data_IF_555058082738
#
_entry.id   IF_555058082738
#
_cell.length_a   1.000
_cell.length_b   1.000
_cell.length_c   1.000
_cell.angle_alpha   90.00
_cell.angle_beta   90.00
_cell.angle_gamma   90.00
#
_symmetry.space_group_name_H-M   'P 1'
#
loop_
_entity.id
_entity.type
_entity.pdbx_description
1 polymer ?
#
# COMPACT_ATOMS: atom_id res chain seq x y z
N UNK A 1 -10.57 26.36 9.36
CA UNK A 1 -10.80 25.83 8.21
C UNK A 1 -11.54 24.36 7.83
N UNK A 2 -13.00 24.47 7.40
CA UNK A 2 -13.59 23.37 7.30
C UNK A 2 -12.85 22.26 6.42
N UNK A 3 -12.03 21.38 7.02
CA UNK A 3 -11.88 20.37 5.67
C UNK A 3 -11.99 18.86 5.85
N UNK A 4 -12.24 18.05 4.95
CA UNK A 4 -12.54 16.88 5.07
C UNK A 4 -11.30 16.17 4.54
N UNK A 5 -10.74 15.05 5.28
CA UNK A 5 -9.57 14.60 4.71
C UNK A 5 -10.00 12.99 4.38
N UNK A 6 -9.65 12.56 3.62
CA UNK A 6 -10.21 11.02 3.24
C UNK A 6 -8.89 9.80 3.00
N UNK A 7 -8.58 9.07 3.81
CA UNK A 7 -7.73 8.21 3.58
C UNK A 7 -8.40 7.03 2.59
N UNK A 8 -7.53 7.01 1.00
CA UNK A 8 -8.53 6.37 -0.01
C UNK A 8 -7.57 5.08 -0.29
N UNK A 9 -7.72 3.63 0.24
CA UNK A 9 -7.35 2.51 0.66
C UNK A 9 -8.27 1.44 0.49
N UNK A 10 -7.53 0.13 1.09
CA UNK A 10 -8.53 -0.58 1.50
C UNK A 10 -8.84 -0.47 3.19
N UNK A 11 -9.44 -0.81 4.00
CA UNK A 11 -10.50 -0.51 5.01
C UNK A 11 -9.49 0.11 6.22
N UNK A 12 -8.69 -1.42 6.38
CA UNK A 12 -7.44 -1.74 7.19
C UNK A 12 -6.05 -0.44 6.59
N UNK A 13 -6.18 -0.04 6.09
CA UNK A 13 -4.74 0.62 5.61
C UNK A 13 -5.24 2.00 6.35
N UNK A 14 -6.25 2.32 5.25
CA UNK A 14 -7.17 3.15 6.19
C UNK A 14 -7.41 3.85 7.16
N UNK A 15 -7.79 2.36 8.01
CA UNK A 15 -8.38 2.96 9.46
C UNK A 15 -6.93 3.08 10.43
N UNK A 16 -5.71 2.69 9.68
CA UNK A 16 -4.60 2.86 10.41
C UNK A 16 -4.19 4.25 10.43
N UNK A 17 -4.26 4.82 8.77
CA UNK A 17 -3.93 6.48 8.62
C UNK A 17 -5.02 6.88 9.28
N UNK A 18 -5.90 7.27 9.54
CA UNK A 18 -6.99 8.08 10.60
C UNK A 18 -6.82 8.06 12.07
N UNK A 19 -6.20 6.45 12.51
CA UNK A 19 -5.67 6.53 13.93
C UNK A 19 -4.40 7.22 14.20
N UNK A 20 -3.35 7.39 12.74
CA UNK A 20 -2.58 8.27 12.80
C UNK A 20 -2.36 9.89 13.37
N UNK A 21 -3.89 10.49 12.07
CA UNK A 21 -3.65 11.74 12.11
C UNK A 21 -4.99 12.00 12.89
N UNK A 22 -5.87 10.78 14.07
CA UNK A 22 -6.70 11.27 14.88
C UNK A 22 -5.79 11.76 16.39
N UNK A 23 -4.43 10.81 16.35
CA UNK A 23 -3.85 11.26 17.47
C UNK A 23 -2.60 11.93 17.59
N UNK A 24 -2.78 12.86 16.62
CA UNK A 24 -2.77 14.16 15.96
C UNK A 24 -3.49 15.41 16.05
N UNK A 25 -4.63 14.76 16.51
CA UNK A 25 -5.72 15.91 16.90
C UNK A 25 -6.68 16.22 15.28
N UNK A 26 -6.03 15.87 14.16
CA UNK A 26 -6.96 15.68 12.64
C UNK A 26 -7.78 14.97 12.61
N UNK A 27 -8.90 15.51 12.61
CA UNK A 27 -10.53 14.16 12.12
C UNK A 27 -10.40 14.23 10.57
N UNK A 28 -10.17 12.74 10.36
CA UNK A 28 -10.40 11.93 8.84
C UNK A 28 -10.83 10.59 8.77
N UNK A 29 -11.34 10.62 7.32
CA UNK A 29 -12.30 9.12 6.96
C UNK A 29 -11.85 8.61 6.58
N UNK A 30 -12.48 7.35 7.07
CA UNK A 30 -12.10 6.04 5.96
C UNK A 30 -13.00 5.89 4.61
N UNK A 31 -12.23 6.10 3.57
CA UNK A 31 -12.76 5.93 2.38
C UNK A 31 -11.99 4.80 1.46
N UNK A 32 -13.06 3.84 1.96
CA UNK A 32 -12.25 2.32 1.22
C UNK A 32 -13.17 1.60 0.20
N UNK A 33 -12.64 2.05 -0.82
CA UNK A 33 -12.39 1.88 -2.43
C UNK A 33 -12.15 0.68 -2.82
N UNK A 34 -11.64 -0.24 -2.02
CA UNK A 34 -11.21 -1.71 -2.23
C UNK A 34 -11.32 -2.44 -0.92
N UNK A 35 -11.37 -3.83 -1.07
CA UNK A 35 -11.51 -4.96 -0.06
C UNK A 35 -10.44 -5.88 -0.34
N UNK A 36 -9.59 -5.95 0.38
CA UNK A 36 -8.84 -7.01 0.54
C UNK A 36 -9.24 -8.32 1.22
N UNK A 37 -9.33 -9.58 0.23
CA UNK A 37 -9.68 -10.85 0.40
C UNK A 37 -8.45 -11.10 0.39
N UNK A 38 -8.17 -11.78 1.92
CA UNK A 38 -6.92 -12.95 1.76
C UNK A 38 -7.13 -14.53 1.28
N UNK A 39 -6.46 -14.99 0.88
CA UNK A 39 -6.54 -16.45 0.48
C UNK A 39 -6.06 -17.34 1.74
N UNK A 40 -6.79 -18.81 1.79
CA UNK A 40 -5.91 -19.54 3.05
C UNK A 40 -4.40 -20.25 2.21
N UNK A 41 -3.60 -19.82 2.98
CA UNK A 41 -2.33 -20.71 2.19
C UNK A 41 -2.83 -21.88 2.81
N UNK A 42 -2.26 -23.02 1.44
CA UNK A 42 -2.64 -24.47 1.85
C UNK A 42 -1.43 -24.61 2.56
N UNK A 43 -1.47 -26.21 3.06
CA UNK A 43 0.18 -26.52 3.80
C UNK A 43 0.52 -27.14 2.61
N UNK A 44 2.08 -25.93 2.48
CA UNK A 44 3.09 -26.46 2.11
C UNK A 44 4.43 -26.70 2.90
N UNK A 45 5.11 -27.14 2.39
CA UNK A 45 6.64 -27.66 2.48
C UNK A 45 7.23 -26.45 2.00
N UNK A 46 7.79 -25.61 3.05
CA UNK A 46 8.97 -24.36 3.03
C UNK A 46 10.33 -25.01 2.52
N UNK A 47 9.87 -25.65 0.88
CA UNK A 47 11.13 -26.44 0.48
C UNK A 47 11.99 -25.14 -0.91
N UNK A 48 12.01 -23.97 0.07
CA UNK A 48 12.57 -22.74 -0.86
C UNK A 48 13.51 -22.71 -0.02
N UNK A 49 14.53 -22.16 -0.49
CA UNK A 49 16.00 -21.19 -0.25
C UNK A 49 15.70 -20.17 0.58
N UNK A 50 14.53 -19.62 -0.42
CA UNK A 50 14.87 -18.35 0.12
C UNK A 50 12.95 -17.70 -0.23
N UNK A 51 12.28 -16.43 0.70
CA UNK A 51 11.59 -16.04 0.30
C UNK A 51 11.00 -14.70 0.45
N UNK A 52 10.24 -14.07 -1.00
CA UNK A 52 9.95 -12.82 -1.36
C UNK A 52 8.67 -12.02 -0.89
N UNK A 53 8.59 -10.78 -0.01
CA UNK A 53 7.67 -10.15 0.80
C UNK A 53 7.73 -8.69 -0.06
N UNK A 54 6.70 -8.30 -0.52
CA UNK A 54 6.57 -7.26 -1.46
C UNK A 54 5.59 -6.25 -1.21
N UNK A 55 4.75 -6.57 -0.05
CA UNK A 55 3.68 -5.72 1.07
C UNK A 55 3.41 -6.33 2.16
N UNK A 56 2.95 -5.26 3.03
CA UNK A 56 2.88 -5.95 4.08
C UNK A 56 1.03 -6.57 4.70
N UNK A 57 0.64 -6.45 3.22
CA UNK A 57 -0.58 -8.20 3.25
C UNK A 57 -0.12 -9.79 3.55
N UNK A 58 1.28 -9.18 1.93
CA UNK A 58 1.58 -10.50 2.04
C UNK A 58 2.34 -10.70 3.47
N UNK A 59 3.01 -9.85 4.30
CA UNK A 59 3.92 -10.22 5.71
C UNK A 59 2.57 -10.98 6.31
N UNK A 60 1.62 -10.23 6.51
CA UNK A 60 0.64 -10.33 7.28
C UNK A 60 -0.16 -11.86 7.55
N UNK A 61 -0.40 -12.62 5.65
CA UNK A 61 -0.59 -13.90 5.71
C UNK A 61 0.42 -14.73 5.74
N UNK A 62 1.58 -14.49 5.72
CA UNK A 62 3.05 -15.49 5.89
C UNK A 62 3.15 -15.86 7.51
N UNK A 63 2.81 -14.56 8.47
CA UNK A 63 3.10 -14.69 9.72
C UNK A 63 2.03 -15.37 10.24
N UNK A 64 0.83 -15.34 9.63
CA UNK A 64 -0.29 -16.58 9.89
C UNK A 64 0.23 -17.82 9.89
N UNK A 65 0.61 -18.01 8.42
CA UNK A 65 1.12 -19.15 8.16
C UNK A 65 2.52 -19.58 8.73
N UNK A 66 3.18 -19.02 9.54
CA UNK A 66 4.11 -19.41 10.05
C UNK A 66 3.96 -19.90 11.66
N UNK A 67 2.40 -19.09 12.27
CA UNK A 67 2.00 -19.00 13.42
C UNK A 67 0.92 -20.44 13.60
N UNK A 68 0.67 -21.13 12.58
CA UNK A 68 0.07 -22.14 12.44
C UNK A 68 0.82 -23.44 11.90
N UNK A 69 1.99 -23.32 11.23
CA UNK A 69 2.98 -24.28 11.15
C UNK A 69 4.35 -24.40 10.93
N UNK A 70 4.56 -23.68 12.17
CA UNK A 70 5.96 -23.38 12.49
C UNK A 70 6.81 -24.48 12.95
N UNK A 71 6.12 -25.72 14.20
CA UNK A 71 6.43 -26.75 14.52
C UNK A 71 7.19 -27.31 13.20
N UNK A 72 6.60 -27.52 12.29
CA UNK A 72 7.21 -28.04 10.80
C UNK A 72 8.31 -27.73 10.47
N UNK A 73 8.83 -26.94 10.69
CA UNK A 73 10.24 -26.07 9.81
C UNK A 73 11.37 -26.25 10.44
N UNK A 74 12.28 -27.42 10.08
CA UNK A 74 13.72 -26.67 10.90
C UNK A 74 14.14 -25.48 10.65
N UNK A 75 14.13 -24.40 9.80
CA UNK A 75 14.42 -23.48 9.46
C UNK A 75 13.71 -22.76 8.78
N UNK A 76 13.50 -21.10 9.05
CA UNK A 76 13.04 -20.32 8.17
C UNK A 76 14.07 -19.71 6.83
N UNK A 77 13.32 -19.61 5.66
CA UNK A 77 14.46 -19.45 4.34
C UNK A 77 14.75 -18.10 4.74
N UNK A 78 15.67 -17.78 4.32
CA UNK A 78 16.21 -16.29 4.30
C UNK A 78 15.00 -15.38 3.43
N UNK A 79 14.26 -14.21 4.16
CA UNK A 79 13.25 -13.49 4.09
C UNK A 79 13.34 -12.51 3.63
N UNK A 80 13.52 -12.07 2.32
CA UNK A 80 13.49 -10.78 1.51
C UNK A 80 12.49 -9.84 1.26
N UNK A 81 12.26 -8.57 1.69
CA UNK A 81 11.25 -7.31 1.95
C UNK A 81 11.82 -6.07 1.20
N UNK A 82 10.50 -6.12 0.35
CA UNK A 82 11.30 -4.44 -0.59
C UNK A 82 11.23 -2.83 -0.04
N UNK A 83 11.01 -3.28 1.50
CA UNK A 83 11.23 -1.76 2.05
C UNK A 83 10.50 -1.66 3.49
N UNK A 84 11.07 -0.33 3.84
CA UNK A 84 10.96 -0.36 5.50
C UNK A 84 9.23 -0.68 5.65
N UNK A 85 8.62 0.00 5.07
CA UNK A 85 6.68 -0.06 5.92
C UNK A 85 6.85 -2.06 5.77
N UNK A 86 6.96 -2.13 4.86
CA UNK A 86 6.76 -3.78 4.85
C UNK A 86 7.73 -4.67 5.94
N UNK A 87 9.29 -4.23 6.29
CA UNK A 87 9.79 -4.52 7.33
C UNK A 87 9.40 -3.97 8.50
N UNK A 88 9.11 -2.89 8.79
CA UNK A 88 7.71 -2.62 10.15
C UNK A 88 6.96 -3.50 10.46
N UNK A 89 6.54 -3.84 9.86
CA UNK A 89 4.81 -4.60 9.66
C UNK A 89 5.65 -6.30 10.07
N UNK A 90 6.95 -6.86 9.88
CA UNK A 90 7.56 -8.06 10.28
C UNK A 90 8.18 -8.01 11.87
N UNK A 91 8.93 -6.85 12.11
CA UNK A 91 9.28 -6.20 12.97
C UNK A 91 8.50 -6.51 14.25
N UNK A 92 7.22 -5.85 13.97
CA UNK A 92 5.96 -5.28 14.95
C UNK A 92 5.47 -6.94 15.65
N UNK A 93 5.87 -8.26 14.84
CA UNK A 93 5.42 -9.38 14.62
C UNK A 93 6.25 -10.43 15.38
N UNK A 94 7.86 -9.63 15.78
CA UNK A 94 8.56 -10.42 16.45
C UNK A 94 9.35 -11.18 15.29
N UNK A 95 9.50 -11.02 13.79
CA UNK A 95 10.35 -11.37 12.81
C UNK A 95 11.13 -10.50 12.51
N UNK A 96 12.53 -10.62 13.12
CA UNK A 96 13.75 -10.06 12.92
C UNK A 96 14.56 -10.05 11.94
N UNK A 97 14.36 -11.63 11.83
CA UNK A 97 15.87 -12.36 10.71
C UNK A 97 14.84 -12.56 9.01
N UNK A 98 15.38 -10.98 8.36
CA UNK A 98 15.22 -10.76 7.04
C UNK A 98 16.17 -9.63 6.46
N UNK A 99 16.04 -9.87 5.21
CA UNK A 99 16.79 -8.70 4.52
C UNK A 99 16.18 -7.48 3.95
N UNK A 100 16.16 -6.29 4.15
CA UNK A 100 15.38 -5.15 3.85
C UNK A 100 16.04 -4.85 2.40
N UNK A 101 15.55 -4.53 1.30
CA UNK A 101 15.95 -3.41 0.31
C UNK A 101 15.09 -2.36 0.61
N UNK A 102 16.03 -1.50 -0.13
CA UNK A 102 15.79 0.19 0.25
C UNK A 102 14.17 1.13 -0.57
N UNK A 103 13.33 0.11 -0.91
CA UNK A 103 12.17 0.39 -1.36
C UNK A 103 11.66 0.36 -2.69
N UNK A 104 12.43 -0.39 -3.54
CA UNK A 104 12.26 -0.42 -5.01
C UNK A 104 12.84 -1.94 -5.71
N UNK A 105 12.23 -2.38 -6.50
CA UNK A 105 12.24 -3.69 -7.40
C UNK A 105 13.89 -3.62 -7.63
N UNK A 106 14.50 -2.75 -7.85
CA UNK A 106 15.89 -2.62 -8.48
C UNK A 106 17.06 -3.32 -6.93
N UNK A 107 16.72 -2.61 -6.31
CA UNK A 107 17.10 -2.85 -4.70
C UNK A 107 17.02 -4.24 -4.51
N UNK A 108 15.88 -4.41 -4.41
CA UNK A 108 15.44 -5.80 -3.53
C UNK A 108 15.86 -7.03 -4.76
N UNK A 109 16.03 -6.62 -5.79
CA UNK A 109 16.87 -7.60 -6.80
C UNK A 109 18.17 -7.80 -6.22
N UNK A 110 19.08 -6.88 -6.33
CA UNK A 110 20.35 -6.62 -6.06
C UNK A 110 20.58 -7.82 -5.11
N UNK A 111 19.96 -7.30 -4.07
CA UNK A 111 19.40 -8.05 -2.36
C UNK A 111 19.66 -9.61 -2.72
N UNK A 112 18.97 -9.67 -2.76
CA UNK A 112 18.24 -11.44 -3.18
C UNK A 112 19.77 -11.93 -4.18
N UNK A 113 20.29 -11.52 -5.08
CA UNK A 113 21.79 -11.52 -5.95
C UNK A 113 22.64 -12.01 -5.04
N UNK A 114 22.94 -10.85 -4.45
CA UNK A 114 23.66 -10.93 -3.10
C UNK A 114 23.81 -12.18 -2.26
N UNK A 115 22.71 -12.46 -1.74
CA UNK A 115 22.45 -13.11 -0.39
C UNK A 115 21.98 -14.72 -1.22
N UNK A 116 21.98 -15.16 -2.30
CA UNK A 116 21.46 -16.32 -2.80
C UNK A 116 23.11 -16.99 -4.11
N UNK A 117 22.78 -18.41 -3.55
CA UNK A 117 23.76 -19.05 -4.68
C UNK A 117 22.37 -18.98 -5.95
N UNK A 118 23.15 -19.15 -7.24
CA UNK A 118 23.03 -19.51 -8.80
C UNK A 118 21.93 -20.78 -8.23
N UNK A 119 20.33 -21.09 -9.39
CA UNK A 119 19.70 -22.13 -9.12
C UNK A 119 18.98 -22.05 -7.85
N UNK A 120 18.71 -21.56 -6.73
CA UNK A 120 18.14 -20.76 -5.68
C UNK A 120 16.98 -20.84 -6.15
N UNK A 121 15.79 -21.61 -5.35
CA UNK A 121 14.72 -21.73 -5.47
C UNK A 121 13.83 -20.59 -4.62
N UNK A 122 12.97 -19.47 -4.62
CA UNK A 122 12.46 -18.89 -3.91
C UNK A 122 10.73 -19.11 -4.25
N UNK A 123 10.39 -18.64 -2.87
CA UNK A 123 9.21 -18.02 -2.91
C UNK A 123 8.58 -16.61 -2.88
N UNK A 124 7.89 -16.55 -3.76
CA UNK A 124 7.23 -14.54 -3.94
C UNK A 124 5.73 -14.74 -3.35
N UNK A 125 5.02 -14.64 -2.01
CA UNK A 125 4.09 -14.51 -1.45
C UNK A 125 3.73 -13.22 -2.27
N UNK A 126 2.38 -12.92 -2.32
CA UNK A 126 2.25 -12.09 -3.49
C UNK A 126 0.81 -11.51 -3.47
N UNK A 127 0.08 -10.22 -4.22
CA UNK A 127 -1.21 -10.36 -4.78
C UNK A 127 -1.58 -10.88 -5.80
N UNK A 128 -2.51 -10.68 -6.16
CA UNK A 128 -3.08 -11.16 -7.58
C UNK A 128 -2.41 -10.30 -8.56
N UNK A 129 -2.41 -8.88 -8.91
CA UNK A 129 -2.41 -8.00 -9.73
C UNK A 129 -0.52 -7.53 -8.93
N UNK A 130 0.17 -8.41 -10.17
CA UNK A 130 1.17 -7.62 -9.75
C UNK A 130 2.38 -8.09 -11.71
N UNK A 131 2.85 -7.04 -11.58
CA UNK A 131 3.92 -7.55 -13.31
C UNK A 131 5.16 -8.89 -12.81
N UNK A 132 5.62 -9.36 -13.93
CA UNK A 132 6.60 -10.26 -13.71
C UNK A 132 7.74 -9.83 -13.53
N UNK A 133 8.33 -8.38 -13.59
CA UNK A 133 9.70 -8.00 -13.75
C UNK A 133 10.57 -8.79 -12.55
N UNK A 134 10.33 -8.99 -11.53
CA UNK A 134 10.87 -9.56 -10.72
C UNK A 134 11.19 -11.27 -10.94
N UNK A 135 10.37 -11.87 -11.35
CA UNK A 135 10.73 -13.50 -11.56
C UNK A 135 11.00 -13.32 -12.60
N UNK A 136 10.98 -12.66 -13.79
CA UNK A 136 11.78 -12.81 -15.19
C UNK A 136 13.15 -12.04 -14.87
N UNK A 137 13.30 -10.88 -14.31
CA UNK A 137 14.89 -10.87 -13.92
C UNK A 137 15.38 -11.96 -13.20
N UNK A 138 15.58 -12.23 -12.09
CA UNK A 138 15.77 -13.31 -11.28
C UNK A 138 15.92 -14.37 -12.06
N UNK A 139 15.10 -15.11 -12.96
CA UNK A 139 15.50 -16.05 -14.07
C UNK A 139 16.62 -15.68 -15.10
N UNK A 140 16.38 -14.55 -15.55
CA UNK A 140 17.62 -13.85 -16.12
C UNK A 140 19.09 -14.45 -15.58
N UNK A 141 19.53 -14.57 -14.53
CA UNK A 141 20.21 -14.75 -13.38
C UNK A 141 20.49 -15.87 -12.71
N UNK A 142 19.40 -16.99 -13.58
CA UNK A 142 19.67 -18.26 -12.64
C UNK A 142 19.07 -18.66 -11.50
N UNK A 143 18.05 -17.77 -11.06
CA UNK A 143 17.30 -18.14 -9.65
C UNK A 143 15.98 -18.17 -9.98
N UNK A 144 14.76 -19.05 -9.47
CA UNK A 144 13.99 -19.46 -9.53
C UNK A 144 12.86 -19.08 -9.05
N UNK A 145 12.01 -18.47 -8.90
CA UNK A 145 10.53 -17.62 -8.24
C UNK A 145 9.25 -18.25 -8.38
N UNK A 146 8.85 -18.91 -7.96
CA UNK A 146 7.52 -19.68 -7.59
C UNK A 146 6.47 -18.64 -7.11
N UNK A 147 5.82 -18.14 -7.75
CA UNK A 147 4.66 -17.12 -6.79
C UNK A 147 3.36 -17.41 -6.65
N UNK A 148 2.83 -17.43 -5.01
CA UNK A 148 1.58 -17.80 -4.80
C UNK A 148 0.74 -16.75 -3.89
N UNK A 149 -0.28 -16.40 -4.91
CA UNK A 149 -1.20 -15.20 -4.45
C UNK A 149 -1.93 -15.84 -2.71
N UNK A 150 -1.60 -14.83 -2.10
CA UNK A 150 -1.77 -14.82 -1.32
C UNK A 150 -3.01 -13.97 -0.45
N UNK A 151 -3.08 -12.91 -1.39
CA UNK A 151 -3.94 -12.08 -1.08
C UNK A 151 -4.57 -11.61 -2.84
N UNK A 152 -5.75 -10.99 -2.81
CA UNK A 152 -6.44 -10.37 -3.86
C UNK A 152 -7.58 -8.64 -3.36
N UNK A 153 -7.21 -7.55 -3.84
CA UNK A 153 -7.83 -6.82 -4.13
C UNK A 153 -9.05 -6.64 -4.87
N UNK A 154 -10.39 -6.69 -4.46
CA UNK A 154 -11.37 -6.36 -4.93
C UNK A 154 -11.72 -4.53 -5.34
N UNK A 155 -12.75 -4.33 -6.38
CA UNK A 155 -13.33 -3.00 -6.21
C UNK A 155 -14.18 -3.43 -5.39
N UNK A 156 -14.60 -1.78 -4.65
CA UNK A 156 -16.20 -1.54 -3.93
C UNK A 156 -16.69 -0.77 -4.85
N UNK A 157 -17.71 -1.37 -5.38
CA UNK A 157 -19.15 -0.52 -5.94
C UNK A 157 -20.07 0.53 -5.52
N UNK A 158 -19.98 0.50 -4.07
CA UNK A 158 -20.48 1.38 -3.66
C UNK A 158 -19.64 2.62 -2.45
N UNK A 159 -20.62 4.04 -2.74
CA UNK A 159 -20.25 4.71 -1.26
C UNK A 159 -20.91 4.56 -0.93
N UNK A 160 -20.76 4.78 0.82
CA UNK A 160 -21.87 4.86 2.17
C UNK A 160 -22.49 6.00 2.27
N UNK A 161 -23.46 6.03 1.95
CA UNK A 161 -24.43 7.86 2.50
C UNK A 161 -23.36 8.44 3.38
N UNK A 162 -23.22 8.02 4.22
CA UNK A 162 -22.18 9.09 5.38
C UNK A 162 -21.43 9.30 4.49
N UNK A 163 -20.42 8.88 4.07
CA UNK A 163 -19.29 9.40 2.94
C UNK A 163 -19.69 9.98 2.02
N UNK A 164 -20.92 10.18 1.26
CA UNK A 164 -21.60 10.83 0.13
C UNK A 164 -22.17 12.25 0.53
N UNK A 165 -22.92 12.10 1.98
CA UNK A 165 -23.27 13.56 2.80
C UNK A 165 -21.95 14.29 2.83
N UNK A 166 -20.95 13.56 3.15
CA UNK A 166 -19.61 14.45 3.25
C UNK A 166 -18.98 15.08 2.53
N UNK A 167 -19.01 14.02 1.12
CA UNK A 167 -18.43 14.69 0.01
C UNK A 167 -18.89 15.71 -0.46
N UNK A 168 -20.17 15.83 0.11
CA UNK A 168 -21.47 16.91 -0.76
C UNK A 168 -20.78 18.21 -0.23
N UNK A 169 -20.44 17.79 0.91
CA UNK A 169 -20.52 19.12 1.63
C UNK A 169 -19.25 20.12 1.03
N UNK A 170 -19.89 21.04 1.58
CA UNK A 170 -18.80 22.43 0.63
C UNK A 170 -17.57 22.91 1.03
N UNK A 171 -16.84 21.96 1.95
CA UNK A 171 -16.02 21.64 2.71
C UNK A 171 -14.64 21.45 1.59
N UNK A 172 -13.03 21.67 1.48
CA UNK A 172 -12.28 21.53 0.50
C UNK A 172 -12.10 19.30 1.64
N UNK A 173 -11.70 19.20 0.13
CA UNK A 173 -11.64 17.39 0.29
C UNK A 173 -9.76 17.09 0.11
N UNK A 174 -9.48 16.70 0.96
CA UNK A 174 -8.34 16.01 0.90
C UNK A 174 -8.51 14.62 1.09
N UNK A 175 -7.72 13.95 -0.51
CA UNK A 175 -7.88 12.54 -0.85
C UNK A 175 -6.41 11.78 -0.73
N UNK A 176 -6.41 10.89 0.90
CA UNK A 176 -4.96 10.40 0.24
C UNK A 176 -4.59 9.46 -0.26
N UNK A 177 -4.07 9.46 -1.44
CA UNK A 177 -3.91 8.44 -2.39
C UNK A 177 -2.59 7.62 -2.34
N UNK A 178 -3.04 6.55 -2.29
CA UNK A 178 -0.94 5.71 -2.45
C UNK A 178 -0.66 4.95 -3.56
N UNK A 179 -1.61 4.87 -4.37
CA UNK A 179 -1.26 3.82 -5.84
C UNK A 179 -2.11 4.57 -6.90
N UNK A 180 -1.31 4.58 -8.18
CA UNK A 180 -1.99 4.64 -9.44
C UNK A 180 -3.72 4.17 -9.55
N UNK A 181 -3.31 3.04 -9.20
CA UNK A 181 -5.07 2.50 -9.18
C UNK A 181 -5.47 2.80 -8.71
N UNK A 182 -5.44 2.97 -7.09
CA UNK A 182 -6.37 3.47 -6.52
C UNK A 182 -6.75 5.06 -7.04
N UNK A 183 -6.32 5.51 -7.53
CA UNK A 183 -6.71 7.17 -8.33
C UNK A 183 -7.85 7.20 -9.01
N UNK A 184 -7.22 5.84 -10.12
CA UNK A 184 -8.30 5.23 -11.11
C UNK A 184 -9.67 4.72 -10.99
N UNK A 185 -9.48 3.82 -9.62
CA UNK A 185 -10.59 3.14 -8.71
C UNK A 185 -11.65 4.34 -8.36
N UNK A 186 -10.93 5.40 -7.57
CA UNK A 186 -11.74 6.35 -6.67
C UNK A 186 -12.52 7.33 -7.78
N UNK A 187 -11.81 7.52 -9.03
CA UNK A 187 -12.46 8.56 -10.14
C UNK A 187 -13.65 7.50 -10.63
N UNK A 188 -13.47 6.37 -11.01
CA UNK A 188 -14.30 5.27 -12.09
C UNK A 188 -15.47 5.08 -10.70
N UNK A 189 -15.31 5.06 -9.17
CA UNK A 189 -16.52 5.32 -7.68
C UNK A 189 -17.27 6.63 -8.12
N UNK A 190 -16.60 7.54 -8.22
CA UNK A 190 -17.17 9.44 -8.22
C UNK A 190 -17.70 9.22 -9.31
N UNK A 191 -17.51 9.22 -10.88
CA UNK A 191 -18.17 8.87 -11.82
C UNK A 191 -19.25 8.27 -11.96
N UNK A 192 -19.08 7.19 -11.09
CA UNK A 192 -20.55 6.07 -11.44
C UNK A 192 -21.46 6.68 -10.52
N UNK A 193 -21.25 7.64 -9.86
CA UNK A 193 -22.10 8.38 -9.02
C UNK A 193 -22.49 9.42 -9.35
N UNK A 194 -22.21 10.33 -10.30
CA UNK A 194 -22.37 11.43 -10.97
C UNK A 194 -21.93 12.53 -9.95
N UNK A 195 -20.77 12.24 -9.11
CA UNK A 195 -20.76 13.31 -8.56
C UNK A 195 -18.78 14.16 -8.34
N UNK A 196 -18.07 12.91 -9.63
CA UNK A 196 -16.73 13.73 -10.27
C UNK A 196 -16.36 14.93 -10.14
N UNK A 197 -17.31 15.53 -11.17
CA UNK A 197 -16.86 17.12 -11.85
C UNK A 197 -17.34 17.64 -10.61
N UNK A 198 -18.29 18.16 -9.83
CA UNK A 198 -19.02 18.47 -8.68
C UNK A 198 -17.45 18.70 -7.82
N UNK A 199 -17.48 17.35 -7.26
CA UNK A 199 -16.27 17.02 -6.05
C UNK A 199 -14.96 17.67 -6.39
N UNK A 200 -14.31 17.07 -7.99
CA UNK A 200 -12.76 17.89 -8.12
C UNK A 200 -12.65 18.86 -7.96
N UNK A 201 -13.32 19.87 -7.99
CA UNK A 201 -13.56 21.11 -7.91
C UNK A 201 -12.97 22.18 -6.32
N UNK A 202 -13.09 21.14 -5.90
CA UNK A 202 -13.10 21.52 -4.06
C UNK A 202 -12.38 20.38 -3.42
N UNK A 203 -11.41 19.69 -4.49
CA UNK A 203 -10.56 18.54 -4.01
C UNK A 203 -8.88 18.76 -4.00
N UNK A 204 -8.52 17.99 -3.16
CA UNK A 204 -6.81 18.27 -3.06
C UNK A 204 -6.69 16.59 -3.39
N UNK A 205 -5.57 15.96 -4.57
CA UNK A 205 -5.40 14.59 -4.26
C UNK A 205 -3.86 14.56 -3.77
N UNK A 206 -3.85 14.06 -2.66
CA UNK A 206 -2.15 14.18 -1.87
C UNK A 206 -2.20 12.60 -2.21
N UNK A 207 -0.74 12.97 -2.95
CA UNK A 207 -0.29 11.60 -3.63
C UNK A 207 1.40 11.49 -2.48
N UNK A 208 2.02 10.59 -2.80
CA UNK A 208 3.58 10.03 -1.93
C UNK A 208 4.36 10.16 -3.25
N UNK A 209 4.29 9.64 -4.46
CA UNK A 209 4.88 9.90 -5.40
C UNK A 209 4.74 10.15 -7.09
N UNK A 210 5.65 10.49 -7.53
CA UNK A 210 5.55 11.09 -9.07
C UNK A 210 4.66 10.43 -9.80
N UNK A 211 4.56 9.36 -10.19
CA UNK A 211 3.71 8.25 -10.41
C UNK A 211 2.22 8.31 -10.21
N UNK A 212 2.22 8.74 -9.17
CA UNK A 212 0.82 8.46 -8.59
C UNK A 212 0.48 9.91 -8.91
N UNK A 213 1.09 11.07 -8.52
CA UNK A 213 0.79 12.50 -9.02
C UNK A 213 0.29 13.01 -10.54
N UNK A 214 0.87 12.00 -11.34
CA UNK A 214 0.54 12.14 -12.83
C UNK A 214 -0.51 10.76 -12.98
N UNK A 215 -0.73 10.56 -12.34
CA UNK A 215 -2.00 9.40 -12.56
C UNK A 215 -3.47 9.89 -12.44
N UNK A 216 -3.38 11.11 -11.38
CA UNK A 216 -4.55 11.71 -10.97
C UNK A 216 -4.49 13.01 -11.98
N UNK A 217 -3.13 13.22 -12.59
CA UNK A 217 -3.87 14.56 -13.54
C UNK A 217 -4.11 13.65 -14.73
N UNK A 218 -3.87 12.57 -14.91
CA UNK A 218 -4.63 11.78 -16.62
C UNK A 218 -5.61 11.39 -15.93
N UNK A 219 -6.37 11.19 -14.69
CA UNK A 219 -7.83 11.01 -14.21
C UNK A 219 -8.72 12.31 -14.38
N UNK A 220 -8.10 13.54 -14.36
CA UNK A 220 -8.72 14.77 -14.47
C UNK A 220 -8.50 15.41 -13.06
N UNK A 221 -8.26 15.17 -12.32
CA UNK A 221 -7.95 15.66 -10.86
C UNK A 221 -7.54 17.08 -11.20
N UNK A 222 -7.98 18.11 -11.04
CA UNK A 222 -7.19 19.44 -11.37
C UNK A 222 -6.32 19.90 -9.96
N UNK A 223 -6.94 19.89 -9.04
CA UNK A 223 -5.72 20.09 -7.73
C UNK A 223 -4.93 18.79 -7.34
N UNK A 224 -3.65 18.76 -7.13
CA UNK A 224 -2.92 17.62 -6.80
C UNK A 224 -1.83 18.01 -5.57
N UNK A 225 -1.80 17.93 -4.65
CA UNK A 225 0.13 17.62 -4.02
C UNK A 225 0.61 16.27 -3.65
N UNK A 226 2.17 16.38 -4.66
CA UNK A 226 2.54 15.94 -4.16
C UNK A 226 4.18 15.64 -2.92
N UNK A 227 3.44 14.85 -1.64
CA UNK A 227 4.76 14.72 -1.00
C UNK A 227 5.57 13.77 -1.26
N UNK A 228 6.41 13.57 -1.38
CA UNK A 228 7.76 12.42 -2.03
C UNK A 228 8.12 11.77 -0.84
N UNK A 229 7.72 10.73 -0.20
CA UNK A 229 7.86 10.11 1.06
C UNK A 229 7.55 8.19 0.67
N UNK A 230 8.26 7.14 1.64
CA UNK A 230 8.21 6.32 1.19
C UNK A 230 7.46 5.92 2.83
N UNK A 231 8.22 6.24 3.87
CA UNK A 231 7.20 6.01 5.41
C UNK A 231 6.36 7.01 5.41
N UNK A 232 5.09 6.06 5.88
CA UNK A 232 3.79 6.60 6.06
C UNK A 232 3.24 7.82 7.23
N UNK A 233 4.38 7.73 8.72
CA UNK A 233 4.84 7.96 9.62
C UNK A 233 4.82 10.01 8.89
N UNK A 234 6.15 9.44 8.68
CA UNK A 234 6.83 11.17 7.59
C UNK A 234 5.65 11.65 6.62
N UNK A 235 4.82 10.94 5.70
CA UNK A 235 4.46 11.04 4.65
C UNK A 235 3.24 11.83 5.68
N UNK A 236 3.01 11.46 6.97
CA UNK A 236 1.57 12.31 7.16
C UNK A 236 2.07 13.65 8.23
N UNK A 237 3.33 13.32 8.83
CA UNK A 237 3.93 14.52 9.15
C UNK A 237 4.12 16.05 8.40
N UNK A 238 4.28 15.09 6.84
CA UNK A 238 4.62 16.52 6.28
C UNK A 238 3.26 16.91 5.62
N UNK A 239 2.53 16.01 5.27
CA UNK A 239 0.82 16.78 4.86
C UNK A 239 0.06 17.60 5.71
N UNK A 240 0.25 17.03 7.25
CA UNK A 240 0.20 17.73 8.66
C UNK A 240 0.34 19.08 8.46
N UNK A 241 1.80 19.14 8.01
CA UNK A 241 2.88 20.25 8.28
C UNK A 241 2.36 21.66 7.13
N UNK A 242 2.09 20.83 5.76
CA UNK A 242 1.52 21.57 4.92
C UNK A 242 0.21 22.64 4.66
N UNK A 243 -1.00 21.32 5.84
CA UNK A 243 -2.49 21.85 6.47
C UNK A 243 -2.09 23.22 6.95
N UNK A 244 -1.36 23.09 8.39
CA UNK A 244 -1.11 24.40 9.19
C UNK A 244 0.18 25.67 8.63
N UNK A 245 0.72 25.75 7.62
CA UNK A 245 1.31 26.53 6.60
C UNK A 245 -0.30 27.07 5.44
N UNK A 246 -1.01 26.45 5.28
CA UNK A 246 -2.57 27.10 4.80
C UNK A 246 -3.49 27.79 5.26
N UNK A 247 -3.44 27.13 6.65
CA UNK A 247 -4.37 28.53 7.77
C UNK A 247 -3.75 29.48 7.89
N UNK A 248 -2.65 29.71 8.01
CA UNK A 248 -1.26 30.65 8.73
C UNK A 248 -1.27 31.40 7.06
N UNK A 249 -1.43 31.28 6.23
CA UNK A 249 -1.41 31.86 4.76
C UNK A 249 -2.67 32.70 4.81
N UNK A 250 -3.71 32.25 5.11
CA UNK A 250 -5.62 32.40 4.58
C UNK A 250 -5.42 33.42 5.85
N UNK A 251 -5.29 33.86 6.84
CA UNK A 251 -5.41 34.66 8.06
C UNK A 251 -4.60 35.93 8.26
#
# INVERSE_FOLDING_TARGET
MNINIFSVRDSIDSFEIVKILERKGIKANVFSIVKTNKKTLPNFKLKYDFIVLTSSKAVKCFLQYLRLYKKRFKKIPKTFVVGPETAKTLKKNGFIDFYQASGNSKSLLNLILSNTKIYSKGLWLCGRHRNSYIKDYLLKHKRFLKNRVVYEMSQKDFISEHLLIKLKNKEENYFLVNSSRNVSLLTMLLKKYYIFDKIKKNSIVVTMSKNIYNKSLENGWGKNQLIPETLREKYLDKFIHSLNLKENSNG
#
